data_IF_109065360655
#
_entry.id   IF_109065360655
#
_cell.length_a   1.000
_cell.length_b   1.000
_cell.length_c   1.000
_cell.angle_alpha   90.00
_cell.angle_beta   90.00
_cell.angle_gamma   90.00
#
_symmetry.space_group_name_H-M   'P 1'
#
loop_
_entity.id
_entity.type
_entity.pdbx_description
1 polymer ?
#
# COMPACT_ATOMS: atom_id res chain seq x y z
N UNK A 1 13.16 13.56 21.06
CA UNK A 1 11.91 12.96 21.66
C UNK A 1 11.58 11.25 22.00
N UNK A 2 11.32 10.60 23.44
CA UNK A 2 12.16 9.53 23.46
C UNK A 2 10.48 8.71 22.90
N UNK A 3 10.77 7.63 21.94
CA UNK A 3 9.58 6.67 21.73
C UNK A 3 8.77 6.26 22.81
N UNK A 4 7.43 6.54 22.31
CA UNK A 4 6.44 5.46 23.23
C UNK A 4 6.69 4.29 23.05
N UNK A 5 6.76 3.49 24.41
CA UNK A 5 7.13 2.12 24.11
C UNK A 5 5.40 1.40 24.31
N UNK A 6 5.43 0.53 23.51
CA UNK A 6 4.13 0.08 23.00
C UNK A 6 4.48 -1.67 22.95
N UNK A 7 3.09 -2.47 23.53
CA UNK A 7 2.83 -4.14 23.06
C UNK A 7 3.19 -4.17 21.94
N UNK A 8 3.14 -5.89 21.36
CA UNK A 8 2.64 -6.32 19.97
C UNK A 8 1.26 -5.55 19.64
N UNK A 9 0.57 -5.73 20.72
CA UNK A 9 -1.21 -5.91 19.80
C UNK A 9 -0.87 -3.97 19.14
N UNK A 10 -0.37 -3.00 20.28
CA UNK A 10 -0.57 -1.94 20.16
C UNK A 10 0.66 -1.61 19.16
N UNK A 11 1.45 -1.90 18.98
CA UNK A 11 2.71 -1.92 17.54
C UNK A 11 1.75 -2.51 16.49
N UNK A 12 1.43 -3.57 16.42
CA UNK A 12 0.81 -3.88 15.16
C UNK A 12 -0.56 -3.11 14.92
N UNK A 13 -1.92 -2.73 15.69
CA UNK A 13 -2.45 -2.29 15.82
C UNK A 13 -2.17 -0.17 15.22
N UNK A 14 -0.90 -0.06 15.31
CA UNK A 14 -0.40 1.94 15.21
C UNK A 14 -0.13 1.62 13.81
N UNK A 15 0.58 0.44 13.26
CA UNK A 15 1.04 0.36 11.66
C UNK A 15 -0.01 0.05 10.97
N UNK A 16 -1.11 -0.66 11.20
CA UNK A 16 -1.90 -1.41 10.49
C UNK A 16 -3.06 0.40 9.85
N UNK A 17 -2.89 1.25 10.78
CA UNK A 17 -3.55 2.90 10.47
C UNK A 17 -2.91 2.72 9.15
N UNK A 18 -1.35 2.46 8.83
CA UNK A 18 -0.67 2.64 7.81
C UNK A 18 -0.46 1.74 6.37
N UNK A 19 -1.31 0.82 6.78
CA UNK A 19 -1.90 -0.48 5.68
C UNK A 19 -3.18 0.06 5.00
N UNK A 20 -3.26 0.74 4.56
CA UNK A 20 -4.99 1.00 4.24
C UNK A 20 -5.84 -0.19 3.32
N UNK A 21 -5.53 -0.94 2.52
CA UNK A 21 -5.76 -2.20 2.00
C UNK A 21 -5.53 -3.54 2.47
N UNK A 22 -4.44 -3.88 3.33
CA UNK A 22 -4.75 -5.13 3.66
C UNK A 22 -5.26 -5.95 4.77
N UNK A 23 -5.54 -6.64 4.30
CA UNK A 23 -6.42 -7.84 5.34
C UNK A 23 -6.05 -8.07 6.57
N UNK A 24 -6.52 -9.10 6.84
CA UNK A 24 -8.36 -9.27 7.13
C UNK A 24 -8.78 -8.11 7.83
N UNK A 25 -10.43 -8.09 7.54
CA UNK A 25 -11.05 -7.30 8.69
C UNK A 25 -10.76 -6.90 10.04
N UNK A 26 -10.49 -6.12 10.72
CA UNK A 26 -10.34 -6.20 11.94
C UNK A 26 -11.52 -6.30 12.53
N UNK A 27 -12.29 -7.43 13.71
CA UNK A 27 -13.47 -6.99 14.39
C UNK A 27 -14.45 -7.33 14.31
N UNK A 28 -14.61 -8.03 12.65
CA UNK A 28 -15.74 -8.19 11.53
C UNK A 28 -14.94 -9.38 11.02
N UNK A 29 -14.42 -10.36 12.14
CA UNK A 29 -14.41 -11.44 11.16
C UNK A 29 -15.52 -12.58 10.84
N UNK A 30 -17.00 -12.44 11.50
CA UNK A 30 -17.83 -12.90 11.30
C UNK A 30 -18.76 -12.65 9.96
N UNK A 31 -18.36 -11.39 9.22
CA UNK A 31 -19.12 -11.06 7.68
C UNK A 31 -19.56 -12.28 7.07
N UNK A 32 -20.42 -12.19 6.38
CA UNK A 32 -21.03 -13.39 5.41
C UNK A 32 -20.32 -13.37 4.34
N UNK A 33 -19.52 -14.32 3.96
CA UNK A 33 -18.97 -14.39 2.61
C UNK A 33 -20.17 -13.29 1.21
N UNK A 34 -21.04 -13.52 1.29
CA UNK A 34 -21.87 -12.54 0.19
C UNK A 34 -21.73 -11.36 0.75
N UNK A 35 -21.45 -10.78 1.87
CA UNK A 35 -21.03 -9.38 2.43
C UNK A 35 -19.91 -8.74 1.87
N UNK A 36 -18.33 -9.94 1.94
CA UNK A 36 -17.02 -9.58 1.94
C UNK A 36 -17.14 -9.60 0.62
N UNK A 37 -18.01 -10.57 -0.60
CA UNK A 37 -17.68 -10.41 -1.43
C UNK A 37 -18.60 -9.41 -2.42
N UNK A 38 -19.51 -8.22 -1.72
CA UNK A 38 -19.47 -6.93 -1.97
C UNK A 38 -18.32 -6.01 -1.58
N UNK A 39 -17.54 -6.30 -1.03
CA UNK A 39 -16.43 -4.83 -1.20
C UNK A 39 -15.27 -5.39 -2.16
N UNK A 40 -15.37 -5.66 -3.20
CA UNK A 40 -14.94 -6.75 -4.03
C UNK A 40 -15.35 -7.04 -5.23
N UNK A 41 -16.34 -6.29 -5.66
CA UNK A 41 -17.40 -7.28 -6.96
C UNK A 41 -16.58 -7.45 -8.14
N UNK A 42 -17.01 -8.82 -8.65
CA UNK A 42 -16.70 -9.15 -10.07
C UNK A 42 -16.90 -7.93 -11.14
N UNK A 43 -16.11 -7.32 -12.10
CA UNK A 43 -15.91 -6.47 -12.78
C UNK A 43 -16.48 -6.93 -14.27
N UNK A 44 -16.75 -5.87 -14.72
CA UNK A 44 -17.22 -6.04 -16.16
C UNK A 44 -16.31 -6.06 -17.08
N UNK A 45 -16.07 -6.02 -18.44
CA UNK A 45 -15.23 -5.98 -19.31
C UNK A 45 -15.33 -4.39 -19.88
N UNK A 46 -16.68 -3.24 -19.87
CA UNK A 46 -16.41 -2.05 -19.87
C UNK A 46 -15.97 -1.35 -18.89
N UNK A 47 -16.21 -1.68 -17.37
CA UNK A 47 -15.83 -1.47 -16.26
C UNK A 47 -14.52 -1.77 -16.29
N UNK A 48 -13.75 -2.63 -16.17
CA UNK A 48 -12.08 -2.74 -16.82
C UNK A 48 -11.38 -1.78 -17.54
N UNK A 49 -12.02 -1.27 -18.97
CA UNK A 49 -11.74 -0.51 -19.67
C UNK A 49 -11.68 0.53 -19.38
N UNK A 50 -13.02 0.93 -18.27
CA UNK A 50 -12.79 2.12 -17.79
C UNK A 50 -11.80 2.49 -16.51
N UNK A 51 -11.82 1.52 -15.95
CA UNK A 51 -10.67 1.35 -14.61
C UNK A 51 -9.21 1.58 -15.04
N UNK A 52 -8.85 0.03 -15.81
CA UNK A 52 -7.09 0.38 -15.81
C UNK A 52 -6.61 1.08 -16.53
N UNK A 53 -6.73 1.24 -17.96
CA UNK A 53 -5.89 2.14 -18.41
C UNK A 53 -6.40 4.01 -17.81
N UNK A 54 -7.55 4.38 -17.93
CA UNK A 54 -7.32 6.04 -17.17
C UNK A 54 -6.34 5.82 -15.89
N UNK A 55 -7.27 5.38 -14.89
CA UNK A 55 -6.67 4.85 -13.68
C UNK A 55 -5.24 4.79 -13.52
N UNK A 56 -4.86 4.39 -14.33
CA UNK A 56 -3.32 3.74 -14.30
C UNK A 56 -2.37 4.50 -14.74
N UNK A 57 -3.05 5.28 -15.97
CA UNK A 57 -2.97 7.01 -16.79
C UNK A 57 -2.33 8.01 -15.90
N UNK A 58 -3.20 8.26 -15.35
CA UNK A 58 -3.47 9.48 -13.69
C UNK A 58 -2.34 8.88 -13.09
N UNK A 59 -2.32 7.70 -12.29
CA UNK A 59 -0.77 7.77 -11.36
C UNK A 59 0.00 7.34 -11.66
N UNK A 60 0.38 7.08 -13.07
CA UNK A 60 2.06 7.25 -13.77
C UNK A 60 2.06 8.55 -14.05
N UNK A 61 0.95 9.62 -14.42
CA UNK A 61 1.38 11.09 -14.52
C UNK A 61 1.82 11.44 -13.11
N UNK A 62 1.00 11.21 -12.02
CA UNK A 62 0.93 11.92 -10.45
C UNK A 62 2.36 11.68 -10.44
N UNK A 63 2.80 10.61 -10.23
CA UNK A 63 3.99 9.32 -9.77
C UNK A 63 5.21 10.46 -10.52
N UNK A 64 5.11 10.72 -11.58
CA UNK A 64 6.37 11.39 -12.13
C UNK A 64 5.89 12.91 -11.56
N UNK A 65 4.97 13.69 -11.76
CA UNK A 65 5.16 14.93 -11.18
C UNK A 65 5.55 15.18 -10.30
N UNK A 66 5.41 14.15 -8.88
CA UNK A 66 5.58 13.89 -8.10
C UNK A 66 7.26 14.01 -7.68
N UNK A 67 7.46 13.23 -8.47
CA UNK A 67 9.32 13.06 -8.53
C UNK A 67 10.16 13.85 -9.28
N UNK A 68 9.61 14.41 -10.16
CA UNK A 68 9.97 16.01 -10.47
C UNK A 68 10.06 17.21 -9.17
N UNK A 69 8.76 17.31 -8.21
CA UNK A 69 8.61 17.91 -7.41
C UNK A 69 9.71 17.79 -6.07
N UNK A 70 9.79 16.45 -5.76
CA UNK A 70 10.72 16.08 -4.48
C UNK A 70 12.06 16.25 -4.62
N UNK A 71 12.25 16.24 -5.90
CA UNK A 71 13.69 16.78 -6.33
C UNK A 71 14.08 18.04 -6.59
N UNK A 72 12.62 19.15 -6.41
CA UNK A 72 13.37 20.57 -6.23
C UNK A 72 12.91 21.02 -4.57
N UNK A 73 11.93 20.34 -4.08
CA UNK A 73 11.82 20.83 -2.54
C UNK A 73 12.55 20.13 -1.21
N UNK A 74 13.18 20.89 -0.57
CA UNK A 74 13.97 20.97 0.89
C UNK A 74 12.56 20.57 1.67
N UNK A 75 11.53 20.09 1.08
CA UNK A 75 10.28 20.13 2.30
C UNK A 75 10.83 19.24 3.19
N UNK A 76 11.14 17.72 2.45
CA UNK A 76 11.51 16.67 3.36
C UNK A 76 12.89 16.71 3.40
N UNK A 77 13.60 15.43 4.88
CA UNK A 77 14.61 15.13 5.11
C UNK A 77 15.00 14.57 4.01
N UNK A 78 16.54 14.48 3.40
CA UNK A 78 17.24 13.85 2.23
C UNK A 78 16.70 12.31 2.03
N UNK A 79 16.69 11.85 2.93
CA UNK A 79 16.72 10.21 3.20
C UNK A 79 15.07 9.72 2.97
N UNK A 80 14.04 10.77 3.40
CA UNK A 80 12.86 10.23 3.30
C UNK A 80 12.60 10.89 1.38
N UNK A 81 13.15 11.91 1.31
CA UNK A 81 12.91 12.11 -0.22
C UNK A 81 12.98 11.04 -1.23
N UNK A 82 14.38 10.75 -1.02
CA UNK A 82 14.86 9.17 -1.98
C UNK A 82 13.59 7.87 -1.81
N UNK A 83 13.27 7.97 -0.50
CA UNK A 83 12.51 6.81 -0.47
C UNK A 83 10.80 7.00 -1.00
N UNK A 84 10.12 8.46 -0.80
CA UNK A 84 9.45 8.56 -1.66
C UNK A 84 9.49 8.39 -3.01
N UNK A 85 10.59 9.21 -3.21
CA UNK A 85 11.09 9.01 -4.94
C UNK A 85 10.48 7.48 -5.01
N UNK A 86 11.62 6.92 -4.51
CA UNK A 86 11.45 5.18 -4.94
C UNK A 86 10.13 4.60 -4.80
N UNK A 87 9.46 4.69 -3.86
CA UNK A 87 7.90 4.48 -3.66
C UNK A 87 6.87 4.87 -4.77
N UNK A 88 7.40 6.22 -5.26
CA UNK A 88 6.18 6.55 -6.93
C UNK A 88 6.75 6.18 -7.82
N UNK A 89 7.88 5.59 -8.04
CA UNK A 89 8.54 4.83 -9.40
C UNK A 89 8.38 3.51 -9.07
N UNK A 90 8.59 2.68 -8.06
CA UNK A 90 7.58 1.40 -7.79
C UNK A 90 6.10 1.22 -8.33
N UNK A 91 5.56 2.25 -8.03
CA UNK A 91 3.90 1.93 -7.77
C UNK A 91 3.99 2.42 -8.97
N UNK A 92 4.27 3.68 -9.87
CA UNK A 92 3.74 3.60 -11.40
C UNK A 92 4.56 2.66 -12.00
N UNK A 93 5.42 2.08 -11.98
CA UNK A 93 6.14 0.88 -12.62
C UNK A 93 5.29 -0.72 -12.21
N UNK A 94 4.44 -0.44 -11.60
CA UNK A 94 3.94 -1.42 -10.87
C UNK A 94 2.63 -1.89 -11.45
N UNK A 95 2.03 -0.55 -11.40
CA UNK A 95 0.19 -0.29 -12.07
C UNK A 95 0.42 -0.53 -13.89
N UNK A 96 1.43 0.34 -14.24
CA UNK A 96 2.00 -0.16 -16.00
C UNK A 96 2.20 -1.44 -15.83
N UNK A 97 2.71 -2.13 -15.51
CA UNK A 97 2.80 -3.74 -15.30
C UNK A 97 1.48 -4.51 -15.46
N UNK A 98 0.62 -3.97 -14.61
CA UNK A 98 -0.78 -4.62 -14.41
C UNK A 98 -1.40 -4.58 -15.56
N UNK A 99 -1.04 -3.09 -16.49
CA UNK A 99 -2.04 -2.98 -17.82
C UNK A 99 -1.91 -3.85 -19.08
N UNK A 100 -0.52 -4.26 -19.17
CA UNK A 100 0.19 -5.11 -19.79
C UNK A 100 -0.01 -6.51 -19.36
N UNK A 101 -0.72 -7.17 -18.57
CA UNK A 101 -0.68 -8.56 -18.54
C UNK A 101 -1.83 -9.11 -19.91
N UNK A 102 -2.53 -10.42 -19.29
CA UNK A 102 -3.17 -11.40 -19.50
C UNK A 102 -4.37 -10.89 -19.19
N UNK A 103 -5.78 -11.32 -20.14
CA UNK A 103 -7.05 -10.70 -19.93
C UNK A 103 -7.78 -11.19 -18.13
N UNK A 104 -7.09 -12.58 -17.39
CA UNK A 104 -7.23 -13.13 -16.26
C UNK A 104 -6.93 -11.71 -15.43
N UNK A 105 -5.37 -11.15 -15.75
CA UNK A 105 -4.53 -10.81 -14.91
C UNK A 105 -5.41 -8.47 -14.84
N UNK A 106 -5.54 -8.58 -15.81
CA UNK A 106 -6.02 -7.31 -16.23
C UNK A 106 -7.77 -7.14 -15.00
N UNK A 107 -8.30 -8.31 -15.58
CA UNK A 107 -9.65 -8.16 -14.67
C UNK A 107 -9.82 -8.15 -13.46
N UNK A 108 -8.87 -9.46 -12.53
CA UNK A 108 -7.76 -9.22 -11.27
C UNK A 108 -7.58 -7.64 -11.20
N UNK A 109 -7.01 -7.33 -11.48
CA UNK A 109 -6.38 -5.64 -11.25
C UNK A 109 -7.34 -4.95 -11.51
N UNK A 110 -8.35 -4.96 -12.72
CA UNK A 110 -9.39 -3.42 -12.38
C UNK A 110 -10.17 -4.04 -11.04
N UNK A 111 -10.44 -5.35 -10.74
CA UNK A 111 -11.10 -5.76 -9.88
C UNK A 111 -10.68 -4.79 -8.42
N UNK A 112 -9.66 -4.80 -7.98
CA UNK A 112 -8.41 -4.59 -6.99
C UNK A 112 -8.85 -3.07 -7.15
N UNK A 113 -8.64 -2.34 -7.96
CA UNK A 113 -8.55 -0.41 -8.11
C UNK A 113 -9.99 -0.66 -7.68
N UNK A 114 -11.00 -1.43 -8.03
CA UNK A 114 -12.23 -0.68 -7.67
C UNK A 114 -12.82 -1.61 -6.86
N UNK A 115 -12.61 -2.58 -5.85
CA UNK A 115 -12.62 -2.71 -4.57
C UNK A 115 -12.56 -1.71 -3.35
N UNK A 116 -13.47 -1.69 -2.76
CA UNK A 116 -13.64 -0.57 -1.47
C UNK A 116 -12.29 -1.02 -0.66
N UNK A 117 -12.03 0.48 0.16
CA UNK A 117 -10.88 0.43 0.68
C UNK A 117 -10.86 -0.80 1.78
N UNK A 118 -10.27 -1.11 2.38
CA UNK A 118 -10.70 -2.25 3.95
C UNK A 118 -10.37 -1.04 4.77
N UNK A 119 -9.75 0.02 5.50
CA UNK A 119 -9.65 1.34 6.58
C UNK A 119 -11.14 1.72 6.17
N UNK A 120 -11.41 2.13 5.22
CA UNK A 120 -12.94 2.97 5.38
C UNK A 120 -13.82 1.99 5.46
N UNK A 121 -14.07 0.71 5.04
CA UNK A 121 -14.90 -0.11 5.32
C UNK A 121 -14.63 -0.50 6.95
N UNK A 122 -13.92 -0.76 7.60
CA UNK A 122 -13.46 -1.18 9.05
C UNK A 122 -14.23 0.66 9.60
N UNK A 123 -14.05 1.73 9.24
CA UNK A 123 -14.52 2.99 9.88
C UNK A 123 -16.29 3.14 9.54
N UNK A 124 -16.43 2.40 8.43
CA UNK A 124 -17.84 2.32 8.43
C UNK A 124 -18.94 1.55 9.46
N UNK A 125 -18.44 0.61 9.23
CA UNK A 125 -18.82 -0.76 10.40
C UNK A 125 -18.67 0.15 11.63
N UNK A 126 -17.75 1.01 12.10
CA UNK A 126 -17.39 1.35 13.71
C UNK A 126 -18.42 2.05 13.75
N UNK A 127 -19.68 2.85 12.43
CA UNK A 127 -19.79 4.37 12.34
C UNK A 127 -19.76 5.68 12.34
N UNK A 128 -17.71 5.45 11.85
CA UNK A 128 -17.27 6.28 11.69
C UNK A 128 -17.44 7.53 10.68
N UNK A 129 -17.79 6.58 9.72
CA UNK A 129 -17.52 7.50 7.95
C UNK A 129 -18.99 6.79 6.85
N UNK A 130 -19.19 8.09 6.43
CA UNK A 130 -20.50 7.47 5.81
C UNK A 130 -20.14 7.33 4.20
N UNK A 131 -18.70 7.39 4.24
CA UNK A 131 -17.74 7.09 2.60
C UNK A 131 -17.07 6.09 2.88
N UNK A 132 -17.09 5.41 1.78
CA UNK A 132 -16.78 3.86 1.52
C UNK A 132 -15.48 4.78 -0.30
N UNK A 133 -13.72 4.65 -0.09
CA UNK A 133 -13.44 4.79 -1.35
C UNK A 133 -13.41 3.50 -1.37
N UNK A 134 -12.53 3.92 -3.33
CA UNK A 134 -12.11 2.38 -3.71
C UNK A 134 -10.71 2.67 -3.22
N UNK A 135 -9.79 1.80 -3.45
CA UNK A 135 -8.48 1.31 -4.07
C UNK A 135 -7.98 2.28 -4.39
N UNK A 136 -8.64 2.65 -5.64
CA UNK A 136 -7.72 3.52 -6.79
C UNK A 136 -8.31 4.87 -6.50
N UNK A 137 -9.06 4.98 -5.80
CA UNK A 137 -9.47 6.42 -5.11
C UNK A 137 -8.56 6.58 -4.21
N UNK A 138 -8.10 5.77 -3.40
CA UNK A 138 -7.37 6.38 -2.56
C UNK A 138 -5.98 6.63 -3.33
N UNK A 139 -5.47 5.81 -4.11
CA UNK A 139 -4.47 6.13 -4.74
C UNK A 139 -4.64 7.27 -5.09
N UNK A 140 -4.95 8.05 -6.29
CA UNK A 140 -5.40 9.02 -7.00
C UNK A 140 -5.01 10.50 -5.98
N UNK A 141 -6.50 10.39 -4.97
CA UNK A 141 -6.67 10.98 -4.42
C UNK A 141 -5.42 11.40 -3.41
N UNK A 142 -4.65 10.81 -2.63
CA UNK A 142 -3.53 10.82 -2.07
C UNK A 142 -2.35 11.46 -2.34
N UNK A 143 -1.94 10.70 -3.84
CA UNK A 143 -1.28 11.71 -5.18
C UNK A 143 -1.30 12.61 -5.24
N UNK A 144 -2.62 12.96 -5.65
CA UNK A 144 -3.09 14.76 -6.12
C UNK A 144 -2.73 15.52 -4.41
N UNK A 145 -3.39 15.15 -3.78
CA UNK A 145 -3.33 15.77 -2.44
C UNK A 145 -2.04 16.16 -1.98
N UNK A 146 -0.65 15.02 -1.84
CA UNK A 146 0.18 15.94 -1.91
C UNK A 146 0.56 16.42 -2.48
N UNK A 147 0.56 15.80 -4.15
CA UNK A 147 1.64 16.88 -4.80
C UNK A 147 0.54 18.69 -5.05
N UNK A 148 -0.55 18.56 -4.73
CA UNK A 148 -0.89 19.88 -4.50
C UNK A 148 -0.64 20.91 -3.33
N UNK A 149 0.22 20.05 -2.39
CA UNK A 149 0.64 20.83 -1.36
C UNK A 149 2.29 21.18 -1.90
N UNK A 150 2.86 19.97 -2.57
CA UNK A 150 3.79 20.40 -2.41
C UNK A 150 3.91 21.87 -3.87
N UNK A 151 3.17 21.75 -4.60
CA UNK A 151 3.11 23.02 -5.41
C UNK A 151 2.83 24.42 -4.81
N UNK A 152 1.78 23.90 -3.84
CA UNK A 152 1.95 25.38 -2.89
C UNK A 152 2.91 25.74 -1.98
N UNK A 153 3.93 25.02 -1.86
CA UNK A 153 4.72 24.92 -1.03
C UNK A 153 4.56 24.60 0.63
N UNK A 154 2.88 23.95 0.93
CA UNK A 154 2.86 23.79 1.78
C UNK A 154 3.46 22.58 3.05
N UNK A 155 3.09 23.04 4.23
CA UNK A 155 4.22 21.74 5.19
C UNK A 155 2.77 20.36 4.73
N UNK A 156 3.47 19.22 4.18
CA UNK A 156 2.45 18.24 4.34
C UNK A 156 2.20 18.15 5.76
N UNK A 157 0.78 17.21 6.29
CA UNK A 157 0.67 17.01 7.57
C UNK A 157 1.43 15.65 7.57
N UNK A 158 2.08 15.45 9.37
CA UNK A 158 3.09 13.89 9.51
C UNK A 158 1.91 12.97 9.29
N UNK A 159 0.62 13.15 10.25
CA UNK A 159 -0.22 12.09 9.83
C UNK A 159 -0.79 11.69 8.36
N UNK A 160 -0.86 12.41 7.24
CA UNK A 160 -0.88 12.34 6.05
C UNK A 160 0.26 11.52 5.08
N UNK A 161 1.50 11.97 5.77
CA UNK A 161 2.65 11.44 4.93
C UNK A 161 2.76 10.10 5.55
N UNK A 162 2.56 9.99 7.06
CA UNK A 162 2.64 8.51 7.62
C UNK A 162 1.36 7.55 7.54
N UNK A 163 0.75 7.90 6.89
CA UNK A 163 -0.68 7.09 7.52
C UNK A 163 -1.20 6.62 5.75
N UNK A 164 -1.19 7.88 4.87
CA UNK A 164 -1.67 7.82 3.97
C UNK A 164 -0.82 7.50 2.37
N UNK A 165 -0.06 8.58 2.68
CA UNK A 165 1.49 8.09 1.27
C UNK A 165 1.73 7.06 1.82
N UNK A 166 2.27 6.80 2.81
CA UNK A 166 3.15 5.35 2.78
C UNK A 166 2.40 4.17 3.07
N UNK A 167 0.76 4.42 3.23
CA UNK A 167 0.19 3.01 2.56
C UNK A 167 0.39 2.39 1.21
N UNK A 168 0.93 3.43 -0.05
CA UNK A 168 1.27 3.15 -1.18
C UNK A 168 2.34 1.93 -1.66
N UNK A 169 3.30 2.15 -0.33
CA UNK A 169 4.61 1.76 -0.57
C UNK A 169 4.41 -0.05 -1.08
N UNK A 170 3.25 -0.42 -0.82
CA UNK A 170 2.80 -2.05 -0.88
C UNK A 170 1.41 -2.62 -1.17
N UNK A 171 0.56 -0.81 -1.79
CA UNK A 171 -0.75 -1.11 -2.19
C UNK A 171 -0.95 -1.92 -3.21
N UNK A 172 -0.06 -2.38 -3.95
CA UNK A 172 0.16 -3.57 -5.08
C UNK A 172 -0.68 -5.34 -4.39
N UNK A 173 0.04 -4.86 -3.38
CA UNK A 173 -0.28 -6.46 -2.69
C UNK A 173 -0.96 -7.10 -2.52
N UNK A 174 -1.09 -5.85 -1.07
CA UNK A 174 -2.05 -5.51 -0.28
C UNK A 174 -4.12 -5.46 -1.20
N UNK A 175 -4.20 -4.99 -2.24
CA UNK A 175 -5.31 -4.75 -3.06
C UNK A 175 -5.04 -6.00 -3.28
N UNK A 176 -4.46 -7.02 -4.25
CA UNK A 176 -4.31 -8.53 -4.23
C UNK A 176 -4.71 -9.22 -2.95
N UNK A 177 -4.41 -9.21 -2.18
CA UNK A 177 -4.57 -9.53 -0.93
C UNK A 177 -6.22 -9.38 -1.07
N UNK A 178 -6.74 -8.56 -0.35
CA UNK A 178 -7.95 -8.13 -0.57
C UNK A 178 -8.92 -8.57 -1.27
N UNK A 179 -8.50 -8.61 -2.04
CA UNK A 179 -9.76 -9.09 -3.32
C UNK A 179 -10.24 -10.53 -3.24
N UNK A 180 -8.98 -11.26 -2.57
CA UNK A 180 -8.38 -13.09 -2.59
C UNK A 180 -9.08 -13.01 -0.86
N UNK A 181 -8.92 -12.53 -0.14
CA UNK A 181 -9.65 -12.52 1.19
C UNK A 181 -11.46 -11.81 1.03
N UNK A 182 -11.63 -11.08 -0.04
CA UNK A 182 -12.92 -10.74 -0.17
C UNK A 182 -13.99 -12.10 -0.85
N UNK A 183 -12.90 -12.37 -1.68
CA UNK A 183 -13.49 -13.67 -2.21
C UNK A 183 -13.67 -15.14 -1.50
N UNK A 184 -12.88 -15.76 -1.32
CA UNK A 184 -12.70 -16.45 -0.17
C UNK A 184 -11.57 -15.98 1.62
N UNK A 185 -11.95 -15.83 2.07
CA UNK A 185 -11.50 -15.66 3.83
C UNK A 185 -10.61 -17.06 4.33
N UNK A 186 -11.47 -17.65 3.63
CA UNK A 186 -10.84 -19.14 4.63
C UNK A 186 -9.45 -19.68 3.64
N UNK A 187 -9.17 -19.07 2.64
CA UNK A 187 -8.45 -19.62 1.76
C UNK A 187 -7.25 -18.99 1.74
N UNK A 188 -6.11 -19.58 1.91
CA UNK A 188 -4.95 -19.56 1.82
C UNK A 188 -4.14 -18.34 0.92
N UNK A 189 -4.67 -18.41 -0.08
CA UNK A 189 -4.27 -17.54 -1.23
C UNK A 189 -4.20 -15.70 -1.15
N UNK A 190 -4.88 -14.76 0.00
CA UNK A 190 -4.88 -13.76 0.57
C UNK A 190 -3.36 -13.95 1.53
N UNK A 191 -3.29 -14.72 2.47
CA UNK A 191 -2.26 -14.74 2.97
C UNK A 191 -0.75 -15.12 2.46
N UNK A 192 -0.92 -15.90 1.36
CA UNK A 192 0.31 -16.15 0.22
C UNK A 192 0.81 -15.14 -0.37
N UNK A 193 0.03 -13.98 -0.83
CA UNK A 193 0.26 -12.58 -1.61
C UNK A 193 0.81 -11.59 -0.07
N UNK A 194 -0.22 -11.66 0.91
CA UNK A 194 0.75 -10.73 2.54
C UNK A 194 2.04 -11.37 2.39
N UNK A 195 2.32 -13.18 2.43
CA UNK A 195 4.19 -13.41 2.62
C UNK A 195 5.01 -13.04 2.37
N UNK A 196 4.63 -12.64 0.79
CA UNK A 196 5.54 -12.12 -0.19
C UNK A 196 6.37 -10.25 -0.10
N UNK A 197 5.52 -9.59 1.10
CA UNK A 197 5.61 -8.62 1.20
C UNK A 197 6.64 -8.88 2.89
N UNK A 198 6.77 -10.13 3.08
CA UNK A 198 7.28 -9.78 4.78
C UNK A 198 8.70 -9.07 4.42
N UNK A 199 9.73 -9.68 4.11
CA UNK A 199 11.33 -8.72 4.08
C UNK A 199 10.82 -7.71 3.80
N UNK A 200 10.00 -6.48 3.07
CA UNK A 200 10.00 -5.39 2.95
C UNK A 200 9.37 -5.01 4.26
N UNK A 201 8.01 -5.19 4.30
CA UNK A 201 7.67 -4.78 5.78
C UNK A 201 8.11 -4.70 7.01
N UNK A 202 8.81 -5.31 7.01
CA UNK A 202 9.85 -5.34 8.31
C UNK A 202 10.69 -4.01 8.53
N UNK A 203 11.24 -3.21 7.09
CA UNK A 203 12.10 -2.07 7.43
C UNK A 203 11.09 -0.59 7.20
N UNK A 204 10.04 -0.80 6.54
CA UNK A 204 8.36 -0.05 6.67
C UNK A 204 8.53 -0.01 7.80
N UNK A 205 7.95 -0.55 8.31
CA UNK A 205 7.50 -0.65 9.85
C UNK A 205 8.16 -0.02 11.20
N UNK A 206 9.75 -0.44 10.69
CA UNK A 206 10.48 0.47 11.49
C UNK A 206 10.59 2.27 11.39
N UNK A 207 10.19 2.03 9.80
CA UNK A 207 10.44 3.37 9.69
C UNK A 207 9.32 4.73 10.05
N UNK A 208 7.88 3.79 9.80
CA UNK A 208 7.06 4.25 10.46
C UNK A 208 6.59 4.48 11.92
N UNK A 209 7.45 3.03 12.65
CA UNK A 209 7.13 3.24 14.17
C UNK A 209 8.05 4.55 14.69
N UNK A 210 9.29 4.59 13.78
CA UNK A 210 10.48 5.95 14.06
C UNK A 210 9.85 6.83 14.28
N UNK A 211 9.21 7.19 12.77
CA UNK A 211 8.27 8.93 12.64
C UNK A 211 7.00 8.97 13.41
N UNK A 212 6.34 8.07 13.92
CA UNK A 212 5.12 8.25 14.24
C UNK A 212 5.54 8.10 16.13
N UNK A 213 6.74 7.62 16.62
CA UNK A 213 6.93 8.18 18.18
C UNK A 213 6.41 7.14 18.67
N UNK A 214 6.63 6.16 18.37
CA UNK A 214 6.04 4.65 19.04
C UNK A 214 7.65 3.49 18.31
N UNK A 215 7.98 2.73 20.05
CA UNK A 215 8.54 1.64 19.49
C UNK A 215 8.10 0.15 20.39
N UNK A 216 8.26 -0.89 19.64
CA UNK A 216 8.10 -2.36 21.06
C UNK A 216 8.75 -2.28 21.92
N UNK A 217 8.23 -2.48 23.21
CA UNK A 217 8.64 -2.96 24.23
C UNK A 217 9.56 -4.03 24.29
N UNK A 218 9.81 -4.66 23.51
CA UNK A 218 10.96 -6.00 23.57
C UNK A 218 11.64 -5.92 22.72
N UNK A 219 12.03 -5.08 21.83
CA UNK A 219 13.02 -4.86 20.69
C UNK A 219 14.15 -5.31 21.70
N UNK A 220 14.09 -6.39 21.39
CA UNK A 220 15.73 -7.50 22.06
C UNK A 220 16.96 -6.91 21.10
N UNK A 221 17.38 -6.34 21.68
CA UNK A 221 19.05 -6.00 21.17
C UNK A 221 18.87 -5.56 19.42
N UNK A 222 19.66 -4.49 18.90
CA UNK A 222 20.40 -4.20 17.71
C UNK A 222 21.24 -5.23 17.26
N UNK A 223 20.55 -6.86 16.89
CA UNK A 223 21.81 -7.79 16.23
C UNK A 223 21.29 -7.14 15.08
N UNK A 224 22.98 -6.48 14.24
CA UNK A 224 23.34 -5.83 13.11
C UNK A 224 24.02 -4.03 13.47
N UNK A 225 24.59 -4.00 13.62
CA UNK A 225 25.60 -2.81 13.09
C UNK A 225 25.54 -3.36 12.02
N UNK A 226 24.62 -2.96 10.79
CA UNK A 226 25.21 -2.25 9.59
C UNK A 226 26.48 -1.73 9.25
N UNK A 227 27.56 -2.16 9.14
CA UNK A 227 28.87 -1.66 8.11
C UNK A 227 28.23 -1.12 6.86
N UNK A 228 28.16 -0.26 6.40
CA UNK A 228 27.89 0.41 5.66
C UNK A 228 28.07 0.00 4.36
N UNK A 229 27.30 -1.04 3.89
CA UNK A 229 26.84 -1.61 2.50
C UNK A 229 25.74 -0.46 1.92
N UNK A 230 26.53 -0.01 0.87
CA UNK A 230 25.51 0.39 -0.20
C UNK A 230 24.35 -0.39 -0.93
N UNK A 231 24.05 -1.22 -0.07
CA UNK A 231 23.03 -2.03 -0.68
C UNK A 231 21.87 -0.87 -1.54
N UNK A 232 22.67 -0.46 -2.80
CA UNK A 232 21.47 -0.51 -4.12
C UNK A 232 20.60 -1.49 -4.64
N UNK A 233 20.65 -2.10 -4.00
CA UNK A 233 19.73 -3.20 -4.54
C UNK A 233 18.09 -3.81 -4.08
N UNK A 234 17.37 -2.74 -3.62
CA UNK A 234 16.21 -3.10 -3.70
C UNK A 234 15.62 -3.70 -5.08
N UNK A 235 15.63 -3.21 -5.95
CA UNK A 235 15.68 -3.74 -7.09
C UNK A 235 15.75 -4.88 -7.49
N UNK A 236 16.87 -5.21 -7.42
CA UNK A 236 17.42 -6.63 -8.20
C UNK A 236 16.72 -8.12 -7.61
N UNK A 237 16.81 -8.11 -5.82
CA UNK A 237 15.93 -8.68 -5.36
C UNK A 237 14.57 -9.50 -5.57
N UNK A 238 13.95 -8.26 -5.43
CA UNK A 238 12.32 -8.12 -6.03
C UNK A 238 11.99 -8.29 -7.29
N UNK A 239 12.11 -8.33 -8.46
CA UNK A 239 12.70 -8.50 -9.80
C UNK A 239 13.07 -10.05 -10.61
N UNK A 240 13.93 -10.10 -9.68
CA UNK A 240 14.54 -11.71 -9.65
C UNK A 240 13.84 -13.17 -8.59
N UNK A 241 13.05 -12.53 -8.15
CA UNK A 241 11.49 -13.00 -7.08
C UNK A 241 10.36 -13.57 -7.80
N UNK A 242 10.07 -12.47 -9.42
CA UNK A 242 8.88 -12.59 -9.76
C UNK A 242 9.43 -13.35 -11.04
N UNK A 243 10.92 -13.33 -11.27
CA UNK A 243 11.30 -14.10 -13.05
C UNK A 243 11.11 -15.63 -11.89
N UNK A 244 11.55 -16.18 -11.27
CA UNK A 244 11.71 -17.41 -10.95
C UNK A 244 10.29 -18.54 -10.77
N UNK A 245 8.89 -17.33 -10.76
CA UNK A 245 7.42 -18.62 -11.16
C UNK A 245 6.74 -17.43 -12.13
N UNK A 246 6.64 -17.90 -13.19
CA UNK A 246 5.84 -17.66 -14.14
C UNK A 246 4.36 -18.24 -13.49
N UNK A 247 3.71 -17.27 -13.56
CA UNK A 247 1.99 -17.81 -12.97
C UNK A 247 1.31 -19.37 -12.81
N UNK A 248 1.61 -20.39 -12.44
CA UNK A 248 1.35 -21.60 -12.17
C UNK A 248 0.53 -21.65 -11.06
N UNK A 249 -0.87 -21.47 -11.59
CA UNK A 249 -2.01 -21.91 -10.41
C UNK A 249 -2.96 -22.88 -11.69
N UNK A 250 -2.58 -24.13 -11.15
CA UNK A 250 -3.52 -24.83 -11.47
C UNK A 250 -4.89 -25.11 -10.52
#
# INVERSE_FOLDING_TARGET
MSPRLVNERQYDALLRQSRLAEPPLVGVSHLPPKELASFAPPVSADRQARILAPVTATISTLCKKLDDKLHDTHLLGLGDSEWFCDLFFHLSRRLDEMNKGTELKKETYARAIDAKLRGDVEDQIRGKSARVRTIGGLIVQTLQELLEMLEKGEQVPHDFLWKDVVSLEHIDLDMLAWVAYCSNPKGAGWQGLLRRRKPGVAVSNRRIALHRGFSLQHSSKPEFQVESRQDSGFSTHYDDLLKAHPSGYH
#
